data_IF_404690284025
#
_entry.id   IF_404690284025
#
_cell.length_a   1.000
_cell.length_b   1.000
_cell.length_c   1.000
_cell.angle_alpha   90.00
_cell.angle_beta   90.00
_cell.angle_gamma   90.00
#
_symmetry.space_group_name_H-M   'P 1'
#
loop_
_entity.id
_entity.type
_entity.pdbx_description
1 polymer ?
#
# COMPACT_ATOMS: atom_id res chain seq x y z
N UNK A 1 20.61 -0.39 1.71
CA UNK A 1 19.62 -0.28 0.36
C UNK A 1 18.28 0.24 0.34
N UNK A 2 18.00 1.03 -0.71
CA UNK A 2 16.76 1.39 -1.27
C UNK A 2 15.45 0.24 -1.30
N UNK A 3 14.83 0.79 -0.61
CA UNK A 3 13.38 -0.88 -1.32
C UNK A 3 12.72 0.53 -2.65
N UNK A 4 12.47 -0.33 -3.30
CA UNK A 4 11.61 0.10 -4.29
C UNK A 4 10.04 0.53 -4.55
N UNK A 5 9.61 -0.38 -3.43
CA UNK A 5 8.21 0.18 -3.37
C UNK A 5 7.89 1.19 -2.39
N UNK A 6 8.98 1.18 -1.44
CA UNK A 6 9.17 2.47 -0.41
C UNK A 6 9.84 3.82 -0.23
N UNK A 7 9.59 4.40 -0.65
CA UNK A 7 10.45 5.87 -0.86
C UNK A 7 10.00 6.77 0.16
N UNK A 8 11.10 7.72 0.52
CA UNK A 8 10.84 8.43 1.60
C UNK A 8 10.70 10.14 0.52
N UNK A 9 9.56 10.62 1.14
CA UNK A 9 9.06 11.72 0.38
C UNK A 9 9.21 13.13 1.13
N UNK A 10 10.42 12.91 1.64
CA UNK A 10 10.25 14.07 2.63
C UNK A 10 9.71 14.34 4.09
N UNK A 11 8.75 14.79 3.93
CA UNK A 11 7.62 14.75 5.31
C UNK A 11 6.87 13.29 5.46
N UNK A 12 6.44 12.81 3.71
CA UNK A 12 5.68 11.65 3.64
C UNK A 12 6.17 10.70 3.28
N UNK A 13 5.77 9.36 3.12
CA UNK A 13 6.41 8.21 2.35
C UNK A 13 4.99 7.67 1.60
N UNK A 14 6.00 7.32 0.39
CA UNK A 14 5.01 6.87 -0.95
C UNK A 14 5.32 4.86 -0.56
N UNK A 15 4.41 4.12 -0.92
CA UNK A 15 4.22 2.98 -0.98
C UNK A 15 3.52 2.27 -2.49
N UNK A 16 4.43 2.01 -3.15
CA UNK A 16 4.33 1.58 -4.70
C UNK A 16 3.34 0.11 -4.31
N UNK A 17 2.43 -0.09 -4.89
CA UNK A 17 1.06 -1.33 -4.64
C UNK A 17 1.27 -2.19 -5.80
N UNK A 18 0.70 -3.32 -5.70
CA UNK A 18 0.77 -4.06 -6.94
C UNK A 18 -0.66 -4.62 -6.48
N UNK A 19 -1.77 -4.65 -6.99
CA UNK A 19 -3.50 -5.31 -6.07
C UNK A 19 -3.98 -6.35 -7.23
N UNK A 20 -4.48 -7.49 -6.37
CA UNK A 20 -4.76 -8.57 -6.68
C UNK A 20 -5.98 -8.04 -6.20
N UNK A 21 -6.89 -8.02 -7.03
CA UNK A 21 -8.53 -7.97 -6.88
C UNK A 21 -8.98 -9.36 -7.23
N UNK A 22 -10.56 -9.14 -6.35
CA UNK A 22 -11.42 -10.47 -6.16
C UNK A 22 -10.89 -11.70 -5.37
N UNK A 23 -10.36 -11.18 -4.47
CA UNK A 23 -9.50 -12.39 -3.50
C UNK A 23 -10.56 -12.95 -2.44
N UNK A 24 -9.97 -13.34 -2.07
CA UNK A 24 -11.13 -14.16 -0.58
C UNK A 24 -10.78 -13.59 0.16
N UNK A 25 -9.92 -12.70 0.27
CA UNK A 25 -9.26 -12.38 1.72
C UNK A 25 -8.69 -11.01 1.49
N UNK A 26 -8.69 -9.67 2.62
CA UNK A 26 -8.17 -8.66 1.77
C UNK A 26 -6.84 -8.74 2.66
N UNK A 27 -5.74 -8.63 2.48
CA UNK A 27 -4.55 -8.88 3.09
C UNK A 27 -3.09 -8.27 2.28
N UNK A 28 -1.66 -7.86 3.50
CA UNK A 28 -0.28 -7.61 2.85
C UNK A 28 -0.20 -8.99 1.93
N UNK A 29 0.85 -8.95 1.15
CA UNK A 29 0.97 -10.46 0.52
C UNK A 29 2.62 -10.60 0.17
N UNK A 30 3.07 -9.56 0.64
CA UNK A 30 4.66 -9.12 0.69
C UNK A 30 4.96 -8.76 -0.66
N UNK A 31 6.17 -8.12 -0.82
CA UNK A 31 6.83 -7.36 -2.02
C UNK A 31 7.63 -8.72 -3.15
N UNK A 32 6.84 -8.23 -4.34
CA UNK A 32 7.76 -8.69 -5.36
C UNK A 32 8.56 -7.52 -5.99
N UNK A 33 9.98 -8.83 -5.31
CA UNK A 33 11.32 -7.99 -5.38
C UNK A 33 11.42 -7.57 -7.07
N UNK A 34 11.44 -8.39 -8.11
CA UNK A 34 11.50 -7.82 -9.19
C UNK A 34 10.47 -6.95 -9.70
N UNK A 35 9.34 -6.77 -9.48
CA UNK A 35 8.91 -5.68 -10.43
C UNK A 35 8.88 -4.25 -8.66
N UNK A 36 9.50 -4.66 -8.09
CA UNK A 36 9.91 -3.37 -7.43
C UNK A 36 8.31 -3.00 -6.65
N UNK A 37 7.29 -3.64 -6.29
CA UNK A 37 5.90 -3.23 -5.77
C UNK A 37 5.91 -4.32 -4.30
N UNK A 38 5.11 -3.89 -3.11
CA UNK A 38 4.49 -4.12 -2.19
C UNK A 38 2.97 -5.42 -2.85
N UNK A 39 3.18 -6.34 -3.00
CA UNK A 39 1.76 -6.79 -3.67
C UNK A 39 0.72 -7.19 -1.84
N UNK A 40 -0.71 -6.53 -2.89
CA UNK A 40 -2.20 -6.51 -1.62
C UNK A 40 -3.04 -6.88 -2.33
N UNK A 41 -3.95 -8.00 -1.60
CA UNK A 41 -5.10 -8.33 -2.14
C UNK A 41 -6.07 -7.71 -1.22
N UNK A 42 -7.04 -7.72 -2.49
CA UNK A 42 -8.56 -6.96 -2.15
C UNK A 42 -9.81 -7.53 -2.39
N UNK A 43 -11.01 -7.74 -1.63
CA UNK A 43 -11.96 -8.77 -2.30
C UNK A 43 -12.77 -8.15 -3.30
N UNK A 44 -12.63 -6.70 -3.18
CA UNK A 44 -13.29 -5.57 -4.68
C UNK A 44 -12.88 -5.89 -5.97
N UNK A 45 -13.94 -5.42 -6.90
CA UNK A 45 -12.97 -5.41 -8.28
C UNK A 45 -11.71 -4.25 -8.65
N UNK A 46 -11.32 -4.61 -9.40
CA UNK A 46 -9.93 -3.67 -9.09
C UNK A 46 -10.67 -1.94 -9.66
N UNK A 47 -11.60 -1.74 -10.40
CA UNK A 47 -11.91 -0.53 -10.71
C UNK A 47 -13.16 0.15 -9.71
N UNK A 48 -13.36 -0.49 -8.86
CA UNK A 48 -14.43 -0.15 -8.07
C UNK A 48 -14.03 0.92 -6.89
N UNK A 49 -14.48 1.98 -6.32
CA UNK A 49 -14.34 3.00 -5.13
C UNK A 49 -14.06 2.28 -4.39
N UNK A 50 -14.84 0.79 -3.89
CA UNK A 50 -14.63 0.20 -3.04
C UNK A 50 -13.09 -0.49 -2.48
N UNK A 51 -13.11 -0.94 -3.41
CA UNK A 51 -11.36 -1.54 -3.95
C UNK A 51 -10.46 -0.41 -3.09
N UNK A 52 -10.53 1.13 -3.42
CA UNK A 52 -9.56 2.27 -3.59
C UNK A 52 -9.92 2.24 -2.07
N UNK A 53 -11.49 1.72 -1.37
CA UNK A 53 -11.14 1.97 0.06
C UNK A 53 -11.15 1.15 0.89
N UNK A 54 -11.13 -0.20 0.27
CA UNK A 54 -10.46 -1.06 1.05
C UNK A 54 -8.90 -1.49 1.08
N UNK A 55 -8.39 -0.73 0.33
CA UNK A 55 -7.09 -1.19 -0.05
C UNK A 55 -6.07 -0.21 0.98
N UNK A 56 -6.94 1.26 1.34
CA UNK A 56 -6.42 2.54 1.89
C UNK A 56 -6.82 1.68 3.98
N UNK A 57 -7.76 1.28 4.31
CA UNK A 57 -8.02 0.60 5.24
C UNK A 57 -7.33 -0.32 5.57
N UNK A 58 -7.32 -1.31 4.79
CA UNK A 58 -6.24 -1.92 5.06
C UNK A 58 -4.45 -1.72 5.57
N UNK A 59 -4.06 -0.47 4.25
CA UNK A 59 -2.61 -0.06 4.60
C UNK A 59 -2.90 0.34 6.09
N UNK A 60 -3.69 1.27 6.46
CA UNK A 60 -3.75 2.10 7.45
C UNK A 60 -4.42 1.18 9.04
N UNK A 61 -4.80 0.35 8.87
CA UNK A 61 -4.83 -1.07 9.88
C UNK A 61 -3.70 -2.00 9.86
N UNK A 62 -2.86 -1.97 8.74
CA UNK A 62 -1.37 -2.48 8.87
C UNK A 62 -0.43 -1.88 9.57
N UNK A 63 -0.04 -0.44 9.54
CA UNK A 63 0.50 0.22 10.05
C UNK A 63 0.28 0.76 11.45
N UNK A 64 -1.21 0.89 11.80
CA UNK A 64 -1.91 1.49 13.36
C UNK A 64 -1.80 2.73 12.78
N UNK A 65 -1.94 3.33 11.93
CA UNK A 65 -2.47 4.95 11.91
C UNK A 65 -3.82 4.80 11.32
N UNK A 66 -4.25 5.97 12.04
CA UNK A 66 -5.60 6.88 11.47
C UNK A 66 -5.62 7.02 9.70
N UNK A 67 -6.44 6.65 9.23
CA UNK A 67 -7.29 6.20 7.66
C UNK A 67 -6.55 7.67 7.01
N UNK A 68 -7.05 9.08 8.14
CA UNK A 68 -7.24 10.17 7.46
C UNK A 68 -5.52 10.33 6.92
N UNK A 69 -4.54 9.72 7.58
CA UNK A 69 -2.98 9.86 6.79
C UNK A 69 -2.81 9.43 5.80
N UNK A 70 -3.74 8.23 5.34
CA UNK A 70 -3.41 7.25 3.68
C UNK A 70 -3.98 7.98 3.01
N UNK A 71 -3.22 8.06 1.40
CA UNK A 71 -3.64 8.97 0.58
C UNK A 71 -3.37 8.01 -0.76
N UNK A 72 -4.56 7.93 -1.63
CA UNK A 72 -4.54 7.43 -2.87
C UNK A 72 -3.88 8.05 -3.65
N UNK A 73 -2.22 8.51 -4.08
CA UNK A 73 -1.88 8.90 -4.97
C UNK A 73 -1.72 9.04 -6.47
N UNK A 74 -1.87 7.91 -6.99
CA UNK A 74 -2.49 7.68 -8.58
C UNK A 74 -2.64 6.45 -8.35
N UNK A 75 -2.95 5.63 -9.19
CA UNK A 75 -3.97 4.55 -9.59
C UNK A 75 -5.20 3.88 -9.69
N UNK A 76 -5.94 5.13 -9.74
CA UNK A 76 -7.56 4.89 -9.01
C UNK A 76 -8.06 3.55 -9.86
N UNK A 77 -7.80 3.58 -10.81
CA UNK A 77 -8.73 2.92 -11.87
C UNK A 77 -7.49 1.54 -12.62
N UNK A 78 -6.16 1.36 -11.86
CA UNK A 78 -5.35 0.49 -12.06
C UNK A 78 -4.76 -0.71 -10.86
N UNK A 79 -4.66 -1.65 -11.31
CA UNK A 79 -4.03 -2.42 -10.15
C UNK A 79 -2.14 -1.90 -9.54
N UNK A 80 -1.78 -1.22 -10.32
CA UNK A 80 -0.45 -0.49 -9.64
C UNK A 80 -1.12 0.83 -9.23
N UNK A 81 -1.18 0.48 -8.05
CA UNK A 81 -1.34 1.87 -7.19
C UNK A 81 -0.32 2.45 -6.56
N UNK A 82 -0.40 3.34 -6.41
CA UNK A 82 0.49 4.26 -4.99
C UNK A 82 -0.02 5.72 -4.23
N UNK A 83 0.37 4.78 -2.56
CA UNK A 83 -0.04 6.04 -1.53
C UNK A 83 0.79 6.38 -0.99
N UNK A 84 0.16 7.47 -0.84
CA UNK A 84 1.14 8.31 0.03
C UNK A 84 0.50 8.63 1.85
N UNK A 85 1.88 8.17 2.48
CA UNK A 85 1.53 8.38 3.84
C UNK A 85 1.80 9.26 4.85
N UNK A 86 1.41 9.88 5.43
CA UNK A 86 1.65 10.84 6.52
C UNK A 86 2.53 10.54 8.25
N UNK A 87 2.79 11.00 8.70
CA UNK A 87 3.48 10.86 9.71
C UNK A 87 3.79 9.52 10.36
N UNK A 88 5.00 8.58 9.55
CA UNK A 88 5.62 7.47 9.17
C UNK A 88 6.50 7.98 8.87
N UNK A 89 7.47 6.88 9.09
CA UNK A 89 8.52 6.65 8.58
C UNK A 89 9.05 5.42 7.98
N UNK A 90 9.87 5.41 7.29
CA UNK A 90 9.84 3.80 6.02
C UNK A 90 10.71 2.79 6.94
N UNK A 91 11.07 3.41 8.26
CA UNK A 91 12.22 2.17 8.95
C UNK A 91 10.29 1.23 10.05
N UNK A 92 9.92 2.62 10.39
CA UNK A 92 8.22 1.96 10.54
C UNK A 92 7.85 0.83 10.08
N UNK A 93 7.49 1.05 8.73
CA UNK A 93 7.10 0.03 8.00
C UNK A 93 7.75 -1.37 7.08
N UNK A 94 9.08 -0.97 6.84
CA UNK A 94 10.45 -2.51 7.06
C UNK A 94 10.32 -2.77 8.04
N UNK A 95 9.93 -2.70 9.68
CA UNK A 95 9.43 -3.59 10.43
C UNK A 95 8.64 -4.68 10.58
N UNK A 96 7.46 -4.24 10.04
CA UNK A 96 6.38 -4.95 9.73
C UNK A 96 6.20 -6.14 8.78
N UNK A 97 7.56 -5.96 7.79
CA UNK A 97 7.94 -7.22 7.01
C UNK A 97 9.10 -7.89 7.97
N UNK A 98 9.43 -7.58 8.96
CA UNK A 98 10.64 -8.36 9.48
C UNK A 98 11.60 -8.17 8.91
N UNK A 99 11.82 -6.59 8.40
CA UNK A 99 13.32 -6.52 7.54
C UNK A 99 13.68 -5.72 8.51
#
# INVERSE_FOLDING_TARGET
MSQRWLVDSGKDVLIFLEIQPNSSQKRILGVEQWRGRLKVSVTSPPISGKANSELLELIASWISINKKYVTLENGHRNRRKTVRIKKIKCEQILSLLGE
#
